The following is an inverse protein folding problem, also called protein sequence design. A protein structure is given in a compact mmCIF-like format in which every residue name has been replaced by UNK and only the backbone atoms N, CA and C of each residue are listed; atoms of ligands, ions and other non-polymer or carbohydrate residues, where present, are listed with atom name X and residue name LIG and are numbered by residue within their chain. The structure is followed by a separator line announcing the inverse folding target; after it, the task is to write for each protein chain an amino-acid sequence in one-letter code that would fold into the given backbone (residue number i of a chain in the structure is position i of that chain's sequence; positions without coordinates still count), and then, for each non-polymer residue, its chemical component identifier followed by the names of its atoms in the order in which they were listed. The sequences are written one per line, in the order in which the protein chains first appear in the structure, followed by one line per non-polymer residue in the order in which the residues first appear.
data_IF_895231325330
#
_entry.id   IF_895231325330
#
_cell.length_a   1.000
_cell.length_b   1.000
_cell.length_c   1.000
_cell.angle_alpha   90.00
_cell.angle_beta   90.00
_cell.angle_gamma   90.00
#
_symmetry.space_group_name_H-M   'P 1'
#
loop_
_entity.id
_entity.type
_entity.pdbx_description
1 polymer ?
#
# COMPACT_ATOMS: atom_id res chain seq x y z
N UNK A 1 -0.42 -24.06 6.04
CA UNK A 1 -1.33 -23.35 6.98
C UNK A 1 0.13 -22.07 7.70
N UNK A 2 0.28 -21.05 6.82
CA UNK A 2 0.93 -20.25 6.92
C UNK A 2 0.87 -19.27 8.70
N UNK A 3 1.17 -18.45 9.36
CA UNK A 3 1.41 -18.07 10.49
C UNK A 3 0.14 -16.66 10.67
N UNK A 4 0.19 -16.27 9.38
CA UNK A 4 -1.05 -15.12 9.01
C UNK A 4 -2.32 -15.83 8.99
N UNK A 5 -2.42 -16.78 7.93
CA UNK A 5 -3.48 -17.77 7.75
C UNK A 5 -4.37 -18.70 9.07
N UNK A 6 -3.12 -18.94 10.06
CA UNK A 6 -4.05 -19.21 11.45
C UNK A 6 -4.44 -18.38 12.06
N UNK A 7 -4.06 -17.16 12.23
CA UNK A 7 -4.78 -15.99 12.98
C UNK A 7 -6.15 -15.76 11.95
N UNK A 8 -5.62 -15.67 10.86
CA UNK A 8 -7.42 -15.20 10.63
C UNK A 8 -8.38 -16.46 10.68
N UNK A 9 -8.26 -17.29 10.46
CA UNK A 9 -8.68 -18.56 10.72
C UNK A 9 -9.20 -18.63 12.20
N UNK A 10 -7.94 -18.54 13.02
CA UNK A 10 -8.32 -18.09 14.66
C UNK A 10 -9.21 -16.97 15.33
N UNK A 11 -9.66 -15.69 14.16
CA UNK A 11 -10.54 -14.69 14.73
C UNK A 11 -11.69 -14.92 14.10
N UNK A 12 -11.71 -15.68 12.72
CA UNK A 12 -13.17 -16.17 12.62
C UNK A 12 -13.32 -17.55 13.32
N UNK A 13 -13.15 -17.67 14.07
CA UNK A 13 -13.50 -18.93 14.97
C UNK A 13 -13.31 -20.27 14.57
N UNK A 14 -12.63 -20.69 13.36
CA UNK A 14 -12.65 -21.64 12.36
C UNK A 14 -11.53 -22.53 13.11
N UNK A 15 -10.21 -22.08 14.08
CA UNK A 15 -9.44 -22.79 14.85
C UNK A 15 -9.44 -22.05 16.29
N UNK A 16 -9.47 -23.07 17.31
CA UNK A 16 -10.19 -22.67 18.45
C UNK A 16 -8.67 -23.12 19.66
N UNK A 17 -7.83 -23.61 19.04
CA UNK A 17 -6.37 -24.25 19.98
C UNK A 17 -5.19 -23.62 19.28
N UNK A 18 -4.37 -22.57 20.18
CA UNK A 18 -3.07 -22.21 19.77
C UNK A 18 -1.63 -22.87 19.68
N UNK A 19 -2.01 -24.50 19.88
CA UNK A 19 -0.69 -25.15 20.05
C UNK A 19 -1.12 -26.82 19.28
N UNK A 20 -2.23 -26.50 18.43
CA UNK A 20 -2.53 -27.77 17.65
C UNK A 20 -1.81 -27.59 16.41
N UNK A 21 -0.68 -27.00 16.27
CA UNK A 21 0.58 -27.00 14.62
C UNK A 21 1.21 -27.88 14.78
N UNK A 22 1.85 -28.07 13.90
CA UNK A 22 2.91 -29.22 13.38
C UNK A 22 3.48 -28.70 12.33
N UNK A 23 4.68 -29.32 12.51
CA UNK A 23 5.91 -28.64 11.38
C UNK A 23 5.56 -29.49 10.01
N UNK A 24 5.22 -28.92 8.96
CA UNK A 24 4.32 -29.73 7.76
C UNK A 24 5.71 -31.06 7.02
N UNK A 25 6.92 -30.18 7.07
CA UNK A 25 8.10 -31.33 6.87
C UNK A 25 8.69 -32.44 8.20
N UNK A 26 8.34 -32.51 9.25
CA UNK A 26 9.05 -33.02 10.14
C UNK A 26 7.88 -33.93 11.58
N UNK A 27 6.70 -33.17 11.15
CA UNK A 27 5.74 -33.29 12.17
C UNK A 27 5.85 -32.66 13.50
N UNK A 28 7.20 -32.00 14.13
CA UNK A 28 7.22 -31.58 15.88
C UNK A 28 6.70 -30.64 15.66
N UNK A 29 5.74 -30.62 17.20
CA UNK A 29 4.80 -29.73 17.37
C UNK A 29 5.46 -28.16 17.39
N UNK A 30 4.56 -27.06 17.12
CA UNK A 30 5.03 -25.63 17.44
C UNK A 30 3.57 -25.31 17.60
N UNK A 31 3.96 -23.87 18.36
CA UNK A 31 2.79 -22.96 18.96
C UNK A 31 2.80 -21.79 18.00
N UNK A 32 1.34 -21.18 18.13
CA UNK A 32 1.47 -19.63 17.54
C UNK A 32 1.54 -18.86 18.52
N UNK A 33 2.38 -17.83 18.72
CA UNK A 33 2.94 -16.44 19.24
C UNK A 33 1.68 -15.90 19.02
N UNK A 34 0.95 -14.88 19.86
CA UNK A 34 -0.04 -13.61 19.56
C UNK A 34 -1.22 -13.89 19.30
N UNK A 35 -1.57 -14.94 18.66
CA UNK A 35 -2.65 -15.47 18.37
C UNK A 35 -3.92 -14.96 18.42
N UNK A 36 -3.97 -14.67 19.88
CA UNK A 36 -5.15 -14.50 20.71
C UNK A 36 -5.29 -12.60 20.75
N UNK A 37 -4.22 -11.77 20.59
CA UNK A 37 -4.12 -10.33 20.66
C UNK A 37 -4.06 -9.52 19.75
N UNK A 38 -5.20 -8.76 19.77
CA UNK A 38 -5.61 -7.82 18.72
C UNK A 38 -3.87 -7.27 17.66
N UNK A 39 -3.97 -7.06 16.53
CA UNK A 39 -2.82 -6.78 15.44
C UNK A 39 -2.20 -5.16 15.87
N UNK A 40 -2.99 -4.32 16.88
CA UNK A 40 -2.72 -2.90 17.28
C UNK A 40 -1.54 -3.26 19.03
N UNK A 41 -1.74 -4.42 19.22
CA UNK A 41 -1.41 -4.57 20.56
C UNK A 41 -0.28 -5.65 20.14
N UNK A 42 0.10 -5.51 19.06
CA UNK A 42 1.50 -6.56 18.78
C UNK A 42 2.70 -6.02 18.31
N UNK A 43 3.95 -6.09 19.13
CA UNK A 43 5.33 -5.35 19.01
C UNK A 43 5.65 -6.22 17.72
N UNK A 44 5.80 -7.82 17.58
CA UNK A 44 6.13 -8.60 16.90
C UNK A 44 4.46 -9.51 16.26
N UNK A 45 4.20 -9.42 14.82
CA UNK A 45 3.20 -10.46 14.59
C UNK A 45 3.20 -11.69 14.53
N UNK A 46 2.15 -12.13 14.43
CA UNK A 46 2.16 -13.87 14.52
C UNK A 46 2.89 -14.73 14.23
N UNK A 47 3.62 -15.56 14.85
CA UNK A 47 4.76 -16.64 14.44
C UNK A 47 4.24 -17.91 14.88
N UNK A 48 4.78 -18.82 14.41
CA UNK A 48 5.13 -20.27 15.17
C UNK A 48 6.30 -20.12 15.89
N UNK A 49 6.39 -20.47 17.58
CA UNK A 49 7.51 -20.94 17.97
C UNK A 49 7.39 -22.26 18.33
N UNK A 50 9.25 -22.49 18.26
CA UNK A 50 9.14 -24.25 18.69
C UNK A 50 8.98 -25.14 19.87
N UNK A 51 8.13 -25.94 20.17
CA UNK A 51 7.76 -26.32 21.18
C UNK A 51 8.72 -27.48 21.52
N UNK A 52 8.77 -28.16 20.30
CA UNK A 52 10.00 -29.61 20.33
C UNK A 52 10.75 -29.19 19.22
N UNK A 53 12.01 -29.69 19.36
CA UNK A 53 12.78 -29.44 18.46
C UNK A 53 12.91 -30.62 17.38
N UNK A 54 13.26 -29.77 15.92
CA UNK A 54 12.94 -30.33 14.31
C UNK A 54 14.18 -31.54 14.20
N UNK A 55 13.55 -32.43 13.44
CA UNK A 55 14.51 -33.35 12.81
C UNK A 55 16.05 -32.58 12.29
N UNK A 56 16.99 -33.33 12.25
CA UNK A 56 18.44 -32.30 12.05
C UNK A 56 18.55 -32.02 10.63
N UNK A 57 17.67 -32.73 9.32
CA UNK A 57 17.54 -32.13 8.34
C UNK A 57 16.29 -31.62 7.81
N UNK A 58 15.42 -31.07 8.77
CA UNK A 58 14.27 -29.86 8.72
C UNK A 58 14.90 -28.46 7.91
N UNK A 59 14.04 -28.23 6.69
CA UNK A 59 14.52 -26.87 6.07
C UNK A 59 13.84 -25.90 7.32
N UNK A 60 12.78 -26.13 8.21
CA UNK A 60 12.66 -25.09 9.58
C UNK A 60 13.47 -24.94 10.44
N UNK A 61 14.59 -25.81 11.02
CA UNK A 61 15.27 -26.09 11.53
C UNK A 61 16.48 -24.80 11.88
N UNK A 62 17.17 -24.23 11.08
CA UNK A 62 17.66 -23.21 10.88
C UNK A 62 17.22 -21.20 11.21
N UNK A 63 15.64 -21.84 11.11
CA UNK A 63 15.00 -19.97 11.00
C UNK A 63 14.92 -19.67 12.27
N UNK A 64 15.40 -20.18 13.49
CA UNK A 64 14.98 -19.63 14.65
C UNK A 64 16.54 -19.02 15.75
N UNK A 65 17.26 -19.20 15.19
CA UNK A 65 18.60 -18.30 15.75
C UNK A 65 18.83 -17.03 14.61
N UNK A 66 18.18 -15.61 15.27
CA UNK A 66 19.01 -14.76 15.28
C UNK A 66 19.32 -13.92 16.33
N UNK A 67 20.93 -14.13 15.83
CA UNK A 67 21.93 -13.86 16.95
C UNK A 67 23.10 -13.95 16.77
N UNK A 68 23.95 -12.93 16.14
CA UNK A 68 25.31 -12.39 15.68
C UNK A 68 26.40 -13.46 15.14
N UNK A 69 27.33 -12.60 14.45
CA UNK A 69 28.18 -13.82 13.98
C UNK A 69 28.79 -12.98 12.26
N UNK A 70 29.84 -12.14 12.90
CA UNK A 70 30.83 -11.78 11.92
C UNK A 70 31.30 -12.84 10.72
N UNK A 71 31.06 -12.47 9.26
CA UNK A 71 32.17 -13.71 8.44
C UNK A 71 32.31 -13.07 7.43
N UNK A 72 33.53 -12.59 7.17
CA UNK A 72 34.04 -12.50 5.39
C UNK A 72 33.72 -13.60 4.19
N UNK A 73 33.13 -13.64 3.00
CA UNK A 73 33.59 -14.50 2.43
C UNK A 73 32.36 -14.39 1.22
N UNK A 74 33.16 -14.06 -0.20
CA UNK A 74 32.52 -14.55 -1.60
C UNK A 74 31.21 -14.01 -2.16
N UNK A 75 31.74 -12.96 -2.78
CA UNK A 75 30.24 -12.31 -3.58
C UNK A 75 29.33 -13.07 -4.18
N UNK A 76 28.97 -13.82 -3.93
CA UNK A 76 27.70 -14.70 -4.33
C UNK A 76 26.52 -12.73 -4.97
N UNK A 77 26.15 -13.55 -5.87
CA UNK A 77 25.58 -12.41 -7.04
C UNK A 77 24.12 -12.14 -5.81
N UNK A 78 23.82 -10.59 -5.58
CA UNK A 78 22.79 -10.59 -4.58
C UNK A 78 21.68 -10.81 -5.31
N UNK A 79 20.94 -12.28 -3.87
CA UNK A 79 19.46 -12.51 -4.82
C UNK A 79 19.34 -10.68 -4.21
N UNK A 80 17.96 -10.77 -5.47
CA UNK A 80 17.34 -9.47 -5.66
C UNK A 80 17.12 -9.20 -4.12
N UNK A 81 17.20 -8.17 -3.74
CA UNK A 81 16.88 -8.23 -2.55
C UNK A 81 15.64 -7.71 -2.39
N UNK A 82 14.51 -8.53 -1.53
CA UNK A 82 12.66 -8.14 -0.94
C UNK A 82 12.74 -6.52 -0.98
N UNK A 83 12.34 -5.79 -1.97
CA UNK A 83 12.43 -4.02 -2.13
C UNK A 83 11.14 -3.76 -1.59
N UNK A 84 10.73 -3.16 -0.06
CA UNK A 84 9.97 -2.57 0.50
C UNK A 84 9.80 -1.23 0.59
N UNK A 85 9.18 -0.92 -0.07
CA UNK A 85 8.76 0.83 -0.06
C UNK A 85 8.00 1.12 1.09
N UNK A 86 8.06 2.17 1.67
CA UNK A 86 6.96 2.44 2.54
C UNK A 86 5.85 3.60 2.23
N UNK A 87 4.88 3.39 2.61
CA UNK A 87 3.63 4.52 2.78
C UNK A 87 3.30 5.26 4.33
N UNK A 88 3.73 5.90 4.43
CA UNK A 88 3.15 6.57 5.72
C UNK A 88 1.92 7.61 5.73
N UNK A 89 1.09 7.17 6.92
CA UNK A 89 -0.60 7.92 6.87
C UNK A 89 -0.23 8.84 6.95
N UNK A 90 0.97 9.78 7.71
CA UNK A 90 0.90 10.79 8.30
C UNK A 90 2.09 11.68 7.45
N UNK A 91 1.91 12.81 7.37
CA UNK A 91 3.14 13.53 7.27
C UNK A 91 4.48 14.03 8.14
N UNK A 92 5.27 14.00 7.99
CA UNK A 92 6.36 14.38 9.17
C UNK A 92 5.87 15.24 9.95
N UNK A 93 5.67 16.08 10.70
CA UNK A 93 5.64 17.90 10.81
C UNK A 93 7.02 17.91 11.04
N UNK A 94 7.14 19.08 9.60
CA UNK A 94 7.95 19.40 9.11
C UNK A 94 8.87 20.48 10.60
N UNK A 95 10.34 19.31 11.23
CA UNK A 95 10.57 20.32 11.51
C UNK A 95 11.15 21.50 11.07
N UNK A 96 11.37 22.77 11.40
CA UNK A 96 11.81 23.94 10.67
C UNK A 96 13.19 23.25 10.85
N UNK A 97 13.83 22.85 9.61
CA UNK A 97 15.22 23.47 9.47
C UNK A 97 15.15 24.21 8.44
N UNK A 98 15.80 25.25 9.23
CA UNK A 98 16.33 26.70 9.18
C UNK A 98 17.38 26.04 8.23
N UNK A 99 16.72 26.46 6.74
CA UNK A 99 17.88 26.79 5.50
C UNK A 99 18.83 27.75 6.11
N UNK A 100 19.94 27.27 6.51
CA UNK A 100 21.26 28.03 6.63
C UNK A 100 21.44 28.18 4.90
N UNK A 101 21.01 29.06 4.55
CA UNK A 101 21.52 29.72 3.40
C UNK A 101 23.12 30.36 3.12
N UNK A 102 24.07 28.62 2.88
CA UNK A 102 25.33 29.32 2.18
C UNK A 102 24.94 29.91 0.90
N UNK A 103 25.78 31.15 1.21
CA UNK A 103 25.66 32.04 -0.13
C UNK A 103 26.23 31.11 -1.84
N UNK A 104 25.57 31.39 -2.25
CA UNK A 104 25.73 30.43 -3.68
C UNK A 104 27.14 31.21 -4.40
N UNK A 105 28.51 30.09 -5.00
CA UNK A 105 29.05 30.60 -6.13
C UNK A 105 28.16 30.93 -7.23
N UNK A 106 28.49 31.34 -8.24
CA UNK A 106 27.98 31.82 -9.73
C UNK A 106 28.05 30.41 -10.10
N UNK A 107 27.21 30.67 -11.73
CA UNK A 107 26.29 29.39 -12.11
C UNK A 107 27.29 28.44 -13.07
N UNK A 108 27.28 27.14 -13.19
CA UNK A 108 27.39 26.81 -14.60
C UNK A 108 26.21 25.79 -14.74
N UNK A 109 26.21 25.25 -15.97
CA UNK A 109 24.39 24.67 -16.37
C UNK A 109 24.09 23.70 -15.87
N UNK A 110 23.15 23.29 -15.08
CA UNK A 110 22.83 22.10 -14.14
C UNK A 110 22.00 21.30 -14.83
N UNK A 111 21.64 21.29 -16.30
CA UNK A 111 20.92 20.37 -16.78
C UNK A 111 21.56 18.75 -16.96
N UNK A 112 22.90 18.69 -17.08
CA UNK A 112 23.68 17.44 -17.18
C UNK A 112 24.28 16.83 -16.36
N UNK A 113 23.69 16.82 -15.03
CA UNK A 113 24.41 16.36 -14.17
C UNK A 113 23.52 15.54 -13.58
N UNK A 114 22.63 15.80 -13.52
CA UNK A 114 21.30 14.76 -11.96
C UNK A 114 21.46 13.47 -12.82
N UNK A 115 21.44 13.02 -14.26
CA UNK A 115 21.06 11.65 -15.08
C UNK A 115 22.86 11.25 -14.96
N UNK A 116 23.85 12.02 -15.36
CA UNK A 116 25.03 11.43 -14.67
C UNK A 116 25.33 10.78 -13.63
N UNK A 117 25.02 11.18 -12.54
CA UNK A 117 24.95 11.01 -11.12
C UNK A 117 24.05 9.76 -10.83
N UNK A 118 22.83 9.42 -11.15
CA UNK A 118 22.44 8.69 -11.25
C UNK A 118 22.70 7.30 -11.79
N UNK A 119 23.60 7.51 -13.25
CA UNK A 119 23.96 6.70 -13.87
C UNK A 119 25.57 5.88 -13.26
N UNK A 120 26.13 6.71 -12.75
CA UNK A 120 26.89 6.47 -12.04
C UNK A 120 27.08 5.85 -10.63
N UNK A 121 25.72 6.13 -9.91
CA UNK A 121 25.38 5.51 -8.74
C UNK A 121 24.93 3.96 -9.01
N UNK A 122 24.09 3.86 -10.33
CA UNK A 122 23.77 2.76 -10.61
C UNK A 122 25.04 1.75 -10.85
N UNK A 123 25.77 2.13 -11.70
CA UNK A 123 27.28 1.55 -12.27
C UNK A 123 28.16 1.09 -11.30
N UNK A 124 27.81 1.25 -9.51
CA UNK A 124 28.77 1.27 -8.24
C UNK A 124 28.09 0.46 -7.80
N UNK A 125 26.62 -0.27 -8.40
CA UNK A 125 26.02 -1.27 -7.57
C UNK A 125 25.15 -1.40 -5.90
N UNK A 126 24.85 0.55 -6.33
CA UNK A 126 23.88 1.03 -5.42
C UNK A 126 22.30 0.67 -5.29
N UNK A 127 22.11 -0.43 -4.28
CA UNK A 127 20.43 -0.87 -4.12
C UNK A 127 20.08 0.36 -3.41
N UNK A 128 19.39 0.93 -4.62
CA UNK A 128 18.35 1.70 -4.63
C UNK A 128 17.45 1.44 -3.40
N UNK A 129 18.02 2.94 -2.50
CA UNK A 129 16.74 2.92 -0.94
C UNK A 129 15.45 2.61 -1.47
N UNK A 130 14.80 2.02 -0.27
CA UNK A 130 13.56 2.61 0.03
C UNK A 130 12.54 3.90 -0.58
N UNK A 131 11.76 4.08 -1.20
CA UNK A 131 10.74 4.79 -1.18
C UNK A 131 10.29 5.13 -0.29
N UNK A 132 10.25 6.48 0.08
CA UNK A 132 9.19 6.78 1.13
C UNK A 132 7.67 7.55 0.24
N UNK A 133 6.63 7.16 0.83
CA UNK A 133 5.74 7.61 -0.11
C UNK A 133 4.67 8.83 1.23
N UNK A 134 4.20 9.44 1.01
CA UNK A 134 3.09 10.23 1.64
C UNK A 134 1.51 10.41 1.36
N UNK A 135 1.76 10.22 -0.36
CA UNK A 135 0.33 10.56 -0.46
C UNK A 135 0.18 8.92 -1.68
N UNK A 136 -0.75 8.92 -2.13
CA UNK A 136 -1.13 7.68 -2.91
C UNK A 136 -0.46 7.94 -4.45
N UNK A 137 -0.69 9.20 -4.99
CA UNK A 137 -0.37 9.46 -6.21
C UNK A 137 1.05 9.48 -6.96
N UNK A 138 2.66 8.44 -5.91
CA UNK A 138 3.55 8.52 -5.65
C UNK A 138 3.24 7.06 -5.98
N UNK A 139 2.92 6.32 -5.04
CA UNK A 139 2.15 5.17 -5.20
C UNK A 139 1.46 4.38 -5.99
N UNK A 140 0.57 4.68 -7.00
CA UNK A 140 -0.34 4.91 -8.49
C UNK A 140 0.67 4.53 -9.20
N UNK A 141 1.44 6.11 -9.44
CA UNK A 141 2.69 5.89 -10.13
C UNK A 141 3.85 4.82 -10.53
N UNK A 142 3.93 4.35 -8.73
CA UNK A 142 4.63 2.77 -8.64
C UNK A 142 4.63 1.65 -9.34
N UNK A 143 2.97 1.92 -8.96
CA UNK A 143 2.26 0.49 -9.01
C UNK A 143 2.06 0.23 -10.32
N UNK A 144 1.76 1.06 -11.70
CA UNK A 144 2.10 1.36 -13.07
C UNK A 144 3.37 1.10 -13.92
N UNK A 145 4.45 1.57 -12.90
CA UNK A 145 5.80 1.38 -13.69
C UNK A 145 6.45 -0.12 -13.02
N UNK A 146 5.68 -0.60 -12.60
CA UNK A 146 5.80 -2.07 -11.90
C UNK A 146 4.61 -3.22 -12.91
N UNK A 147 3.49 -2.84 -13.34
CA UNK A 147 2.71 -3.26 -13.83
C UNK A 147 2.98 -3.62 -15.11
N UNK A 148 3.87 -2.46 -15.90
CA UNK A 148 4.40 -2.64 -17.22
C UNK A 148 5.69 -3.05 -17.32
N UNK A 149 6.65 -3.11 -16.37
CA UNK A 149 7.80 -3.66 -16.20
C UNK A 149 8.50 -4.63 -15.85
N UNK A 150 7.16 -5.65 -15.21
CA UNK A 150 7.46 -7.00 -14.53
C UNK A 150 6.22 -8.28 -15.01
N UNK A 151 6.77 -9.37 -14.64
CA UNK A 151 5.80 -10.76 -15.00
C UNK A 151 6.01 -10.77 -13.36
N UNK A 152 6.21 -10.14 -12.36
CA UNK A 152 6.18 -10.65 -10.74
C UNK A 152 5.93 -9.19 -10.18
N UNK A 153 4.81 -8.86 -10.03
CA UNK A 153 4.31 -8.02 -9.03
C UNK A 153 4.11 -7.89 -7.27
N UNK A 154 4.14 -9.64 -7.45
CA UNK A 154 4.31 -9.77 -5.92
C UNK A 154 5.19 -9.99 -4.94
N UNK A 155 6.57 -9.48 -5.86
CA UNK A 155 7.56 -9.53 -4.99
C UNK A 155 7.92 -7.82 -4.64
N UNK A 156 7.21 -7.21 -5.09
CA UNK A 156 7.37 -5.95 -4.90
C UNK A 156 6.68 -5.61 -3.84
N UNK A 157 6.52 -5.03 -2.45
CA UNK A 157 6.14 -4.67 -1.35
C UNK A 157 6.14 -3.15 -0.76
N UNK A 158 4.84 -2.89 -0.17
CA UNK A 158 4.49 -1.79 0.34
C UNK A 158 4.26 -1.88 2.09
N UNK A 159 5.26 -1.27 3.06
CA UNK A 159 5.27 -1.08 4.21
C UNK A 159 4.26 -0.12 4.20
N UNK A 160 3.56 -0.62 5.47
CA UNK A 160 2.42 0.34 5.97
C UNK A 160 2.40 0.07 7.42
N UNK A 161 3.03 1.32 7.86
CA UNK A 161 3.91 0.74 9.35
C UNK A 161 4.85 -0.17 9.35
N UNK A 162 4.80 -1.60 10.22
CA UNK A 162 5.05 -2.65 10.65
C UNK A 162 5.07 -3.77 9.20
N UNK A 163 3.98 -3.30 8.47
CA UNK A 163 3.49 -4.61 7.51
C UNK A 163 3.34 -4.20 6.09
N UNK A 164 4.39 -5.44 5.97
CA UNK A 164 4.53 -5.36 4.68
C UNK A 164 2.91 -6.16 3.05
N UNK A 165 2.90 -5.35 2.57
CA UNK A 165 1.52 -5.97 1.27
C UNK A 165 1.98 -5.97 0.35
N UNK A 166 2.18 -6.95 -0.84
CA UNK A 166 2.57 -6.98 -2.11
C UNK A 166 1.91 -5.39 -3.01
N UNK A 167 1.93 -4.86 -3.85
CA UNK A 167 1.38 -3.63 -4.88
C UNK A 167 0.12 -4.02 -5.22
N UNK A 168 0.25 -5.32 -5.79
CA UNK A 168 -0.95 -6.10 -6.18
C UNK A 168 -2.12 -6.13 -5.34
N UNK A 169 -1.58 -6.75 -4.15
CA UNK A 169 -2.70 -6.84 -2.96
C UNK A 169 -3.18 -5.25 -2.47
N UNK A 170 -2.28 -4.52 -2.59
CA UNK A 170 -2.92 -3.13 -1.78
C UNK A 170 -3.97 -1.95 -3.14
N UNK A 171 -3.54 -2.59 -4.52
CA UNK A 171 -4.54 -2.04 -5.51
C UNK A 171 -5.56 -2.88 -5.33
N UNK A 172 -6.62 -2.08 -5.08
CA UNK A 172 -8.15 -2.92 -5.70
C UNK A 172 -8.94 -2.94 -6.86
N UNK A 173 -9.14 -3.02 -7.43
CA UNK A 173 -10.17 -2.26 -8.73
C UNK A 173 -11.45 -2.85 -8.31
N UNK A 174 -12.29 -1.95 -8.36
CA UNK A 174 -13.69 -1.48 -8.17
C UNK A 174 -13.95 -2.74 -9.04
N UNK A 175 -15.08 -3.70 -9.30
CA UNK A 175 -15.24 -4.47 -10.36
C UNK A 175 -16.07 -5.82 -9.30
N UNK A 176 -17.20 -5.40 -9.37
CA UNK A 176 -18.68 -6.78 -9.20
C UNK A 176 -18.11 -7.06 -7.80
N UNK A 177 -17.01 -7.46 -7.08
CA UNK A 177 -16.98 -8.10 -5.88
C UNK A 177 -17.86 -7.54 -4.92
N UNK A 178 -18.02 -8.56 -3.72
CA UNK A 178 -18.78 -8.52 -2.73
C UNK A 178 -18.20 -7.41 -1.74
N UNK A 179 -18.81 -6.84 -0.89
CA UNK A 179 -18.70 -5.66 -0.45
C UNK A 179 -18.34 -6.36 1.12
N UNK A 180 -18.60 -7.35 1.38
CA UNK A 180 -18.46 -7.88 2.51
C UNK A 180 -17.31 -9.12 2.53
N UNK A 181 -16.99 -9.04 1.68
CA UNK A 181 -15.44 -9.97 1.09
C UNK A 181 -14.60 -9.02 0.83
N UNK A 182 -14.63 -7.51 0.51
CA UNK A 182 -13.31 -6.90 0.97
C UNK A 182 -12.58 -7.08 1.94
N UNK A 183 -11.57 -6.18 1.96
CA UNK A 183 -10.44 -6.19 3.19
C UNK A 183 -10.91 -5.52 4.07
N UNK A 184 -11.29 -6.15 5.40
CA UNK A 184 -11.39 -5.19 6.82
C UNK A 184 -10.41 -3.71 6.68
N UNK A 185 -9.27 -3.93 6.06
CA UNK A 185 -8.32 -3.00 6.44
C UNK A 185 -8.31 -1.64 4.92
N UNK A 186 -8.01 -0.62 5.44
CA UNK A 186 -8.15 0.51 3.61
C UNK A 186 -6.97 -0.28 2.43
N UNK A 187 -7.88 -0.11 1.55
CA UNK A 187 -6.70 -0.44 0.68
C UNK A 187 -6.66 0.71 -0.14
N UNK A 188 -6.09 0.81 -1.57
CA UNK A 188 -6.43 2.07 -2.71
C UNK A 188 -7.47 1.30 -3.94
N UNK A 189 -8.96 1.35 -3.74
CA UNK A 189 -9.46 1.35 -4.83
C UNK A 189 -9.78 2.31 -5.88
N UNK A 190 -9.83 1.23 -7.01
CA UNK A 190 -9.49 2.16 -8.37
C UNK A 190 -10.53 1.95 -9.33
N UNK A 191 -10.78 2.56 -10.37
CA UNK A 191 -11.43 1.91 -11.56
C UNK A 191 -11.83 3.44 -12.44
N UNK A 192 -12.80 3.08 -13.51
CA UNK A 192 -13.46 4.74 -14.32
C UNK A 192 -14.52 4.85 -13.27
N UNK A 193 -14.28 6.33 -12.83
CA UNK A 193 -15.54 7.31 -12.32
C UNK A 193 -15.79 8.17 -13.24
N UNK A 194 -16.60 8.98 -12.87
CA UNK A 194 -17.37 9.85 -13.25
C UNK A 194 -17.26 11.32 -11.92
N UNK A 195 -16.92 12.43 -12.60
CA UNK A 195 -16.84 13.21 -11.98
C UNK A 195 -17.97 14.57 -11.71
N UNK A 196 -18.41 14.68 -11.24
CA UNK A 196 -20.19 15.45 -11.08
C UNK A 196 -19.41 16.67 -9.79
N UNK A 197 -19.69 17.50 -10.71
CA UNK A 197 -19.93 18.74 -9.74
C UNK A 197 -21.52 18.34 -9.06
N UNK A 198 -21.73 18.61 -7.82
CA UNK A 198 -22.99 19.00 -7.22
C UNK A 198 -23.52 20.25 -7.05
N UNK A 199 -24.81 20.40 -6.58
CA UNK A 199 -25.57 21.54 -6.86
C UNK A 199 -25.47 22.83 -5.79
N UNK A 200 -24.46 21.69 -4.59
CA UNK A 200 -23.92 22.74 -3.91
C UNK A 200 -22.41 23.26 -3.97
N UNK A 201 -21.77 23.34 -5.25
CA UNK A 201 -20.63 23.54 -5.58
C UNK A 201 -19.76 22.68 -5.61
N UNK A 202 -19.68 21.24 -5.14
CA UNK A 202 -18.85 20.07 -4.16
C UNK A 202 -18.59 19.24 -5.19
N UNK A 203 -18.21 18.23 -5.29
CA UNK A 203 -17.76 16.94 -6.24
C UNK A 203 -17.53 15.68 -5.66
N UNK A 204 -18.03 15.46 -6.45
CA UNK A 204 -18.54 13.60 -6.21
C UNK A 204 -18.05 12.87 -7.21
N UNK A 205 -17.00 11.87 -6.97
CA UNK A 205 -16.59 11.13 -7.91
C UNK A 205 -17.27 10.06 -7.95
N UNK A 206 -17.77 9.24 -8.88
CA UNK A 206 -18.90 7.99 -9.02
C UNK A 206 -18.32 6.74 -10.00
N UNK A 207 -17.51 5.71 -9.20
CA UNK A 207 -17.26 4.93 -10.29
C UNK A 207 -18.00 4.13 -11.14
N UNK A 208 -17.90 3.91 -12.11
CA UNK A 208 -18.61 3.21 -13.13
C UNK A 208 -19.23 1.76 -12.98
N UNK A 209 -18.11 0.92 -12.34
CA UNK A 209 -18.23 -0.20 -11.89
C UNK A 209 -18.69 -0.31 -10.42
N UNK A 210 -19.67 -1.62 -10.50
CA UNK A 210 -20.51 -1.45 -9.12
C UNK A 210 -19.84 -2.79 -8.32
N UNK A 211 -19.92 -2.36 -6.77
CA UNK A 211 -19.85 -3.40 -5.72
C UNK A 211 -21.17 -4.02 -5.64
N UNK A 212 -21.08 -5.28 -5.05
CA UNK A 212 -22.10 -6.17 -4.98
C UNK A 212 -22.33 -5.62 -2.85
N UNK A 213 -23.96 -5.52 -2.69
CA UNK A 213 -24.13 -5.43 -1.30
C UNK A 213 -25.73 -6.02 -1.45
N UNK A 214 -25.74 -7.54 -0.52
CA UNK A 214 -26.78 -8.01 -0.18
C UNK A 214 -27.75 -8.33 -1.59
N UNK A 215 -26.76 -8.53 -2.50
CA UNK A 215 -27.45 -8.93 -3.93
C UNK A 215 -27.96 -7.63 -4.58
N UNK A 216 -27.69 -6.42 -4.25
CA UNK A 216 -27.72 -5.07 -5.19
C UNK A 216 -26.24 -4.50 -5.46
N UNK A 217 -26.53 -4.22 -6.86
CA UNK A 217 -25.80 -3.53 -7.58
C UNK A 217 -25.45 -2.39 -7.49
N UNK A 218 -24.49 -1.66 -6.43
CA UNK A 218 -24.28 0.02 -6.15
C UNK A 218 -22.42 -0.16 -6.65
N UNK A 219 -22.59 1.47 -7.26
CA UNK A 219 -21.80 2.04 -7.31
C UNK A 219 -21.23 3.07 -6.37
N UNK A 220 -20.28 2.56 -5.85
CA UNK A 220 -19.27 3.61 -4.95
C UNK A 220 -19.20 4.74 -5.22
N UNK A 221 -18.90 5.75 -4.06
CA UNK A 221 -18.88 7.37 -4.55
C UNK A 221 -17.54 7.87 -3.43
N UNK A 222 -16.91 8.95 -3.97
CA UNK A 222 -16.25 9.63 -3.10
C UNK A 222 -16.82 11.14 -3.18
N UNK A 223 -17.47 11.35 -1.89
CA UNK A 223 -17.47 13.06 -1.81
C UNK A 223 -16.40 14.05 -1.57
N UNK A 224 -16.26 14.99 -2.14
CA UNK A 224 -14.99 15.91 -2.26
C UNK A 224 -15.25 17.07 -1.94
N UNK A 225 -15.49 17.78 -0.52
CA UNK A 225 -16.12 18.93 -0.25
C UNK A 225 -14.85 20.34 -0.88
N UNK A 226 -15.12 21.49 -1.45
CA UNK A 226 -14.61 21.92 -2.14
C UNK A 226 -13.67 22.72 -1.66
N UNK A 227 -13.96 23.22 -0.61
CA UNK A 227 -13.56 24.17 0.63
C UNK A 227 -12.48 23.42 1.56
N UNK A 228 -12.68 22.44 1.78
CA UNK A 228 -11.30 21.51 2.92
C UNK A 228 -10.54 21.13 1.76
N UNK A 229 -10.98 20.87 -0.08
CA UNK A 229 -9.97 21.11 -0.79
C UNK A 229 -8.60 22.57 -0.84
N UNK A 230 -9.68 23.74 -1.04
CA UNK A 230 -9.25 24.13 -1.13
C UNK A 230 -7.84 24.60 0.55
N UNK A 231 -8.65 24.54 1.48
CA UNK A 231 -7.69 24.26 2.98
C UNK A 231 -6.46 23.88 3.14
N UNK A 232 -6.53 22.81 2.39
CA UNK A 232 -5.77 21.24 2.26
C UNK A 232 -4.40 21.71 1.67
N UNK A 233 -4.29 22.89 0.63
CA UNK A 233 -3.84 23.68 -0.33
C UNK A 233 -3.61 22.87 -1.57
N UNK A 234 -4.30 22.29 -1.57
CA UNK A 234 -4.07 21.35 -3.33
C UNK A 234 -5.03 22.05 -4.02
N UNK A 235 -5.04 23.05 -4.22
CA UNK A 235 -5.89 24.13 -5.47
C UNK A 235 -5.97 23.75 -7.03
N UNK A 236 -4.96 22.68 -7.32
CA UNK A 236 -4.94 22.17 -8.65
C UNK A 236 -5.48 20.96 -8.36
N UNK A 237 -5.84 20.09 -7.51
CA UNK A 237 -6.72 19.32 -7.29
C UNK A 237 -8.14 19.85 -8.02
N UNK A 238 -8.79 20.99 -7.46
CA UNK A 238 -9.80 21.58 -7.10
C UNK A 238 -9.95 21.96 -8.82
N UNK A 239 -9.13 22.52 -9.06
CA UNK A 239 -8.76 22.65 -10.94
C UNK A 239 -9.07 21.69 -11.48
N UNK A 240 -8.78 20.50 -11.42
CA UNK A 240 -8.65 19.45 -12.25
C UNK A 240 -10.23 19.12 -12.00
N UNK A 241 -10.85 19.15 -10.87
CA UNK A 241 -12.17 18.38 -10.59
C UNK A 241 -13.13 19.20 -11.51
N UNK A 242 -12.81 20.55 -11.34
CA UNK A 242 -13.89 21.28 -12.17
C UNK A 242 -13.64 21.42 -13.65
N UNK A 243 -12.59 21.11 -13.99
CA UNK A 243 -12.08 20.72 -15.47
C UNK A 243 -12.65 19.56 -16.50
N UNK A 244 -12.62 18.94 -15.43
CA UNK A 244 -13.48 16.96 -15.58
C UNK A 244 -15.13 17.31 -15.80
N UNK A 245 -15.40 17.79 -14.53
CA UNK A 245 -16.69 18.28 -14.54
C UNK A 245 -17.58 19.16 -15.48
N UNK A 246 -16.81 19.64 -16.74
CA UNK A 246 -17.45 21.05 -17.39
C UNK A 246 -16.73 20.27 -18.55
N UNK A 247 -16.36 18.91 -19.09
CA UNK A 247 -16.12 18.34 -20.06
C UNK A 247 -17.08 17.75 -20.48
N UNK A 248 -16.77 17.46 -22.09
CA UNK A 248 -17.71 16.03 -22.60
C UNK A 248 -17.81 14.82 -21.97
N UNK A 249 -17.24 14.65 -21.58
CA UNK A 249 -16.36 13.43 -21.15
C UNK A 249 -15.88 13.35 -19.76
N UNK A 250 -16.70 13.79 -18.62
CA UNK A 250 -16.07 13.82 -17.35
C UNK A 250 -15.94 12.38 -16.63
N UNK A 251 -15.27 11.33 -17.46
CA UNK A 251 -14.27 10.66 -16.96
C UNK A 251 -13.04 10.18 -16.62
N UNK A 252 -12.85 9.74 -15.89
CA UNK A 252 -11.13 9.72 -15.20
C UNK A 252 -11.18 8.51 -14.60
N UNK A 253 -9.94 8.05 -14.46
CA UNK A 253 -9.46 6.66 -13.49
C UNK A 253 -9.01 7.27 -12.09
N UNK A 254 -9.79 7.03 -11.35
CA UNK A 254 -9.85 7.41 -9.74
C UNK A 254 -9.14 6.33 -9.22
N UNK A 255 -8.22 6.77 -8.23
CA UNK A 255 -7.58 6.08 -6.89
C UNK A 255 -8.09 6.53 -5.52
N UNK A 256 -8.68 5.69 -4.92
CA UNK A 256 -8.86 6.30 -3.28
C UNK A 256 -8.21 5.17 -2.44
N UNK A 257 -7.35 5.82 -1.27
CA UNK A 257 -7.04 5.06 -0.08
C UNK A 257 -7.83 5.06 0.75
N UNK A 258 -9.02 3.71 1.03
CA UNK A 258 -10.17 4.14 2.06
C UNK A 258 -10.61 2.93 2.35
N UNK A 259 -11.63 2.45 3.10
CA UNK A 259 -11.98 1.49 3.76
C UNK A 259 -14.12 1.67 3.23
N UNK A 260 -14.37 1.11 1.81
CA UNK A 260 -15.51 1.13 1.68
C UNK A 260 -16.33 0.74 2.44
N UNK A 261 -17.71 1.72 2.63
CA UNK A 261 -18.81 1.25 3.94
C UNK A 261 -19.99 1.36 3.08
N UNK A 262 -21.21 0.93 3.56
CA UNK A 262 -22.39 0.82 3.21
C UNK A 262 -23.27 2.05 3.81
N UNK A 263 -23.94 2.88 3.39
CA UNK A 263 -24.81 3.42 4.54
C UNK A 263 -26.30 4.58 3.53
N UNK A 264 -26.91 4.05 4.00
CA UNK A 264 -28.68 4.02 3.50
C UNK A 264 -28.63 3.88 1.92
N UNK A 265 -28.29 3.05 1.22
CA UNK A 265 -28.34 2.77 -0.23
C UNK A 265 -27.46 3.08 -1.21
N UNK A 266 -25.72 3.62 0.17
CA UNK A 266 -24.79 4.21 -1.24
C UNK A 266 -23.65 3.51 -0.40
N UNK A 267 -22.79 2.98 -1.03
CA UNK A 267 -21.31 2.45 -1.18
C UNK A 267 -20.26 3.26 -0.93
N UNK A 268 -19.71 4.23 -0.21
CA UNK A 268 -18.85 5.52 0.00
C UNK A 268 -18.03 5.00 0.57
N UNK A 269 -16.78 5.61 0.00
CA UNK A 269 -15.50 5.81 0.11
C UNK A 269 -14.69 6.95 0.89
N UNK A 270 -14.62 6.88 2.09
CA UNK A 270 -14.30 8.21 2.91
C UNK A 270 -12.76 8.76 2.57
N UNK A 271 -12.76 9.75 2.61
CA UNK A 271 -11.72 10.18 2.44
C UNK A 271 -11.20 11.16 3.79
N UNK A 272 -9.80 10.99 4.36
CA UNK A 272 -9.36 10.94 5.78
C UNK A 272 -8.29 12.48 4.78
N UNK A 273 -7.68 12.00 4.10
CA UNK A 273 -6.90 13.26 3.72
C UNK A 273 -7.00 13.31 2.15
N UNK A 274 -6.71 14.33 1.10
CA UNK A 274 -6.52 14.36 0.08
C UNK A 274 -5.24 13.85 -0.83
N UNK A 275 -4.30 13.75 0.32
CA UNK A 275 -3.35 12.78 -0.27
C UNK A 275 -3.89 11.32 -0.53
N UNK A 276 -4.91 10.75 0.11
CA UNK A 276 -5.11 9.71 -0.46
C UNK A 276 -6.22 9.48 -1.65
N UNK A 277 -6.09 10.39 -2.28
CA UNK A 277 -6.99 10.63 -3.27
C UNK A 277 -5.79 10.92 -4.92
N UNK A 278 -6.05 10.42 -5.81
CA UNK A 278 -5.36 10.41 -7.37
C UNK A 278 -6.64 10.37 -8.29
N UNK A 279 -6.22 11.04 -9.59
CA UNK A 279 -7.27 11.24 -10.72
C UNK A 279 -6.70 11.21 -11.65
N UNK A 280 -6.37 10.40 -12.59
CA UNK A 280 -5.80 10.68 -14.03
C UNK A 280 -6.97 10.58 -15.11
N UNK A 281 -6.21 10.94 -16.43
CA UNK A 281 -6.90 10.68 -17.63
C UNK A 281 -7.01 9.19 -17.61
N UNK A 282 -8.66 8.85 -18.50
CA UNK A 282 -8.47 7.26 -18.93
C UNK A 282 -7.51 7.20 -20.11
N UNK A 283 -6.99 6.73 -20.48
CA UNK A 283 -6.27 5.90 -21.68
C UNK A 283 -7.02 4.82 -21.98
N UNK A 284 -7.13 5.27 -23.52
CA UNK A 284 -7.81 4.35 -24.35
C UNK A 284 -7.16 3.21 -24.32
#
# INVERSE_FOLDING_TARGET
MDAEEAYDHYQHQRIRDKTAFECPNCGARVTTVNLGKLRQEMKRGVHYRLVEPHAPNCPYSAASTAGAGEGKGEASRPFKSERVDVFHLERPQATPTQRKVKPKPEAEPAEKTKEKAVAVWRAKGGTESPRNYYSISGLVSRYFQLDLASDEPDLQKIKLANWPIAYREFFCPVNEQPLDRLSGYPRIYWGKAFINQLANGDYQARFAQHLLYRGEEIKPSVYLRAEKIEQSGKSHLLKKLKDYAKSHRPEATVFVYSKPYYNKGYINLNLANFDFFDLREVEE
#
